data_IF_000821863499
#
_entry.id   IF_000821863499
#
_cell.length_a   1.000
_cell.length_b   1.000
_cell.length_c   1.000
_cell.angle_alpha   90.00
_cell.angle_beta   90.00
_cell.angle_gamma   90.00
#
_symmetry.space_group_name_H-M   'P 1'
#
loop_
_entity.id
_entity.type
_entity.pdbx_description
1 polymer ?
#
# COMPACT_ATOMS: atom_id res chain seq x y z
N UNK A 1 -7.93 45.26 18.39
CA UNK A 1 -7.57 43.71 18.52
C UNK A 1 -8.46 43.10 19.38
N UNK A 2 -8.76 42.34 18.43
CA UNK A 2 -9.97 40.56 18.46
C UNK A 2 -9.04 39.90 19.80
N UNK A 3 -9.12 40.18 20.69
CA UNK A 3 -8.29 39.34 22.00
C UNK A 3 -9.21 37.97 22.34
N UNK A 4 -8.57 36.80 22.52
CA UNK A 4 -9.01 35.85 23.30
C UNK A 4 -9.11 36.21 24.68
N UNK A 5 -10.38 35.94 25.15
CA UNK A 5 -10.17 35.98 27.00
C UNK A 5 -8.99 34.78 27.20
N UNK A 6 -8.32 35.86 28.16
CA UNK A 6 -7.08 35.03 28.28
C UNK A 6 -6.90 34.24 30.09
N UNK A 7 -7.22 33.11 30.18
CA UNK A 7 -7.39 31.94 31.27
C UNK A 7 -5.93 31.44 31.72
N UNK A 8 -5.56 30.86 33.17
CA UNK A 8 -4.86 29.49 33.46
C UNK A 8 -5.10 28.55 33.61
N UNK A 9 -4.79 27.12 33.03
CA UNK A 9 -5.31 25.86 33.13
C UNK A 9 -6.54 25.90 34.35
N UNK A 10 -6.08 26.17 35.33
CA UNK A 10 -7.15 26.25 36.82
C UNK A 10 -8.27 27.03 36.40
N UNK A 11 -8.37 28.23 36.26
CA UNK A 11 -9.24 28.77 35.67
C UNK A 11 -10.29 28.28 34.61
N UNK A 12 -9.51 27.84 33.64
CA UNK A 12 -10.10 27.08 32.18
C UNK A 12 -11.21 25.88 32.73
N UNK A 13 -10.37 25.09 33.62
CA UNK A 13 -11.08 23.91 34.44
C UNK A 13 -11.86 24.07 35.35
N UNK A 14 -12.19 25.44 35.83
CA UNK A 14 -13.23 25.51 36.89
C UNK A 14 -14.36 26.74 35.86
N UNK A 15 -14.32 26.84 35.20
CA UNK A 15 -15.42 27.52 33.71
C UNK A 15 -16.53 27.06 33.90
N UNK A 16 -17.88 27.20 34.23
CA UNK A 16 -19.10 27.03 33.76
C UNK A 16 -20.04 27.56 32.71
N UNK A 17 -21.26 27.07 31.77
CA UNK A 17 -22.05 27.33 31.38
C UNK A 17 -21.50 27.46 30.00
N UNK A 18 -20.57 27.14 29.90
CA UNK A 18 -19.74 26.93 28.28
C UNK A 18 -20.64 26.31 27.35
N UNK A 19 -20.32 26.87 25.62
CA UNK A 19 -21.22 26.30 24.67
C UNK A 19 -20.02 25.48 23.73
N UNK A 20 -20.42 24.68 23.10
CA UNK A 20 -19.36 23.99 22.30
C UNK A 20 -19.36 25.26 20.84
N UNK A 21 -17.86 25.50 20.66
CA UNK A 21 -16.95 26.62 19.91
C UNK A 21 -16.80 27.76 21.02
N UNK A 22 -16.91 27.92 22.41
CA UNK A 22 -15.97 28.59 22.63
C UNK A 22 -14.52 28.74 23.14
N UNK A 23 -14.40 29.43 22.73
CA UNK A 23 -12.93 29.45 22.62
C UNK A 23 -11.95 30.38 23.93
N UNK A 24 -10.79 30.11 24.11
CA UNK A 24 -10.07 30.58 25.42
C UNK A 24 -8.25 30.37 24.97
N UNK A 25 -7.85 31.43 25.53
CA UNK A 25 -6.40 31.51 25.17
C UNK A 25 -5.62 31.19 26.71
N UNK A 26 -5.21 29.34 26.71
CA UNK A 26 -4.72 29.18 27.84
C UNK A 26 -3.03 29.82 27.98
N UNK A 27 -2.88 30.82 28.93
CA UNK A 27 -1.88 31.22 29.33
C UNK A 27 -0.99 30.42 29.86
N UNK A 28 -1.06 29.10 30.69
CA UNK A 28 -0.12 28.32 31.34
C UNK A 28 0.39 27.30 30.03
N UNK A 29 -0.45 27.09 28.91
CA UNK A 29 0.18 26.19 28.18
C UNK A 29 0.55 26.69 27.00
N UNK A 30 0.32 27.98 26.78
CA UNK A 30 0.91 29.00 25.42
C UNK A 30 -0.38 28.77 24.40
N UNK A 31 -1.30 28.26 24.37
CA UNK A 31 -2.31 27.70 23.78
C UNK A 31 -3.80 28.16 23.28
N UNK A 32 -4.13 28.12 22.00
CA UNK A 32 -5.90 28.11 22.32
C UNK A 32 -6.39 27.19 22.33
N UNK A 33 -7.58 27.02 23.16
CA UNK A 33 -8.47 26.29 23.38
C UNK A 33 -10.02 26.07 22.86
N UNK A 34 -10.65 25.06 22.32
CA UNK A 34 -12.21 25.47 22.07
C UNK A 34 -12.74 24.15 22.55
N UNK A 35 -13.71 24.44 23.72
CA UNK A 35 -14.58 23.40 24.22
C UNK A 35 -15.62 22.77 22.80
N UNK A 36 -16.03 22.24 23.18
CA UNK A 36 -16.84 20.49 22.08
C UNK A 36 -18.07 20.45 22.89
N UNK A 37 -18.65 21.23 23.86
CA UNK A 37 -19.60 20.68 24.52
C UNK A 37 -19.63 19.57 25.88
N UNK A 38 -18.42 19.07 25.77
CA UNK A 38 -18.49 18.49 27.58
C UNK A 38 -16.77 18.77 27.87
N UNK A 39 -15.50 18.77 26.96
CA UNK A 39 -14.36 19.31 27.53
C UNK A 39 -13.77 20.06 26.43
N UNK A 40 -12.26 20.98 27.34
CA UNK A 40 -11.64 21.91 26.47
C UNK A 40 -10.64 21.09 25.58
N UNK A 41 -10.29 21.25 24.30
CA UNK A 41 -9.19 20.34 23.46
C UNK A 41 -8.19 21.97 23.16
N UNK A 42 -7.47 21.77 22.66
CA UNK A 42 -6.25 22.19 22.65
C UNK A 42 -6.21 22.43 20.90
N UNK A 43 -5.77 23.57 20.46
CA UNK A 43 -5.70 23.81 18.91
C UNK A 43 -4.39 23.62 19.27
N UNK A 44 -3.35 23.13 20.02
CA UNK A 44 -1.82 23.38 19.78
C UNK A 44 -2.28 21.72 19.34
N UNK A 45 -2.71 20.62 19.34
CA UNK A 45 -2.46 19.38 18.50
C UNK A 45 -3.40 19.80 17.45
N UNK A 46 -2.78 20.52 16.12
CA UNK A 46 -3.18 20.57 14.69
C UNK A 46 -2.86 19.33 14.05
N UNK A 47 -3.52 18.34 14.62
CA UNK A 47 -3.38 16.73 13.99
C UNK A 47 -4.83 16.81 13.14
N UNK A 48 -4.51 17.32 11.98
CA UNK A 48 -5.69 17.13 11.04
C UNK A 48 -5.79 15.52 10.22
N UNK A 49 -7.04 14.77 10.68
CA UNK A 49 -7.13 13.62 10.27
C UNK A 49 -7.77 13.50 8.48
N UNK A 50 -7.42 12.86 8.12
CA UNK A 50 -8.04 12.81 6.33
C UNK A 50 -7.64 11.34 5.69
N UNK A 51 -8.74 10.98 4.78
CA UNK A 51 -8.59 10.09 4.16
C UNK A 51 -8.10 10.27 2.46
N UNK A 52 -7.36 9.67 2.34
CA UNK A 52 -6.18 9.89 0.76
C UNK A 52 -6.61 7.99 0.08
N UNK A 53 -7.16 8.48 -1.11
CA UNK A 53 -6.60 7.77 -1.66
C UNK A 53 -5.85 7.25 -2.65
N UNK A 54 -5.45 5.74 -2.47
CA UNK A 54 -4.28 5.18 -3.16
C UNK A 54 -4.05 4.09 -4.07
N UNK A 55 -2.91 4.01 -5.17
CA UNK A 55 -2.80 3.16 -5.75
C UNK A 55 -1.01 3.28 -5.15
N UNK A 56 -1.19 1.35 -5.01
CA UNK A 56 0.15 0.56 -4.75
C UNK A 56 -0.15 -0.22 -6.01
N UNK A 57 1.09 0.03 -6.65
CA UNK A 57 1.42 -1.12 -7.95
C UNK A 57 3.45 -1.56 -7.59
N UNK A 58 3.17 -3.10 -7.29
CA UNK A 58 4.70 -3.24 -6.61
C UNK A 58 5.04 -3.67 -8.33
N UNK A 59 6.56 -4.43 -7.96
CA UNK A 59 7.61 -4.21 -9.32
C UNK A 59 7.36 -5.35 -10.03
N UNK A 60 7.39 -5.83 -11.29
CA UNK A 60 6.80 -7.07 -11.93
C UNK A 60 8.33 -7.93 -11.75
N UNK A 61 7.72 -9.44 -11.98
CA UNK A 61 8.46 -10.52 -12.34
C UNK A 61 9.71 -10.22 -13.58
N UNK A 62 10.83 -10.86 -13.49
CA UNK A 62 11.07 -11.37 -14.97
C UNK A 62 10.78 -12.63 -15.08
N UNK A 63 10.27 -12.64 -16.88
CA UNK A 63 10.39 -13.98 -17.69
C UNK A 63 11.73 -14.81 -17.10
N UNK A 64 11.61 -16.44 -17.35
CA UNK A 64 12.64 -17.29 -17.06
C UNK A 64 13.13 -17.36 -18.53
N UNK A 65 14.20 -17.86 -18.57
CA UNK A 65 15.04 -18.12 -19.59
C UNK A 65 14.77 -19.26 -20.24
N UNK A 66 14.96 -19.35 -21.34
CA UNK A 66 14.62 -20.23 -22.72
C UNK A 66 16.17 -20.78 -23.36
N UNK A 67 16.25 -21.87 -24.38
CA UNK A 67 17.54 -22.16 -25.26
C UNK A 67 16.78 -22.73 -26.26
N UNK A 68 17.37 -22.52 -27.56
CA UNK A 68 17.07 -22.61 -28.69
C UNK A 68 16.34 -24.12 -29.00
N UNK A 69 17.26 -25.43 -28.13
CA UNK A 69 17.07 -26.58 -28.13
C UNK A 69 16.09 -27.45 -27.46
N UNK A 70 15.60 -26.36 -26.48
CA UNK A 70 14.77 -26.58 -24.98
C UNK A 70 13.39 -26.09 -24.98
N UNK A 71 13.19 -25.34 -26.08
CA UNK A 71 11.78 -24.57 -25.50
C UNK A 71 11.97 -22.95 -24.57
N UNK A 72 10.93 -22.34 -25.11
CA UNK A 72 10.84 -21.46 -24.30
C UNK A 72 10.26 -21.29 -22.37
N UNK A 73 11.15 -20.23 -21.92
CA UNK A 73 10.73 -19.99 -19.92
C UNK A 73 9.85 -19.30 -19.81
N UNK A 74 8.86 -19.43 -18.80
CA UNK A 74 7.59 -18.88 -18.58
C UNK A 74 7.82 -17.51 -18.60
N UNK A 75 6.64 -16.05 -18.68
CA UNK A 75 6.26 -15.09 -18.07
C UNK A 75 6.65 -14.82 -16.79
N UNK A 76 7.02 -13.63 -16.68
CA UNK A 76 7.15 -13.10 -14.96
C UNK A 76 5.96 -12.68 -14.98
N UNK A 77 5.38 -12.59 -13.90
CA UNK A 77 3.91 -12.32 -13.69
C UNK A 77 3.95 -10.40 -13.03
N UNK A 78 2.99 -9.98 -13.23
CA UNK A 78 2.73 -8.80 -12.94
C UNK A 78 3.18 -8.42 -11.15
N UNK A 79 3.37 -7.08 -10.87
CA UNK A 79 3.25 -6.48 -10.15
C UNK A 79 1.95 -6.77 -8.98
N UNK A 80 1.79 -6.90 -7.86
CA UNK A 80 0.50 -6.58 -7.22
C UNK A 80 -0.57 -5.21 -7.50
N UNK A 81 -1.78 -5.16 -7.63
CA UNK A 81 -2.51 -3.81 -8.23
C UNK A 81 -3.35 -3.71 -6.52
N UNK A 82 -3.14 -2.77 -5.70
CA UNK A 82 -4.07 -2.46 -4.91
C UNK A 82 -4.66 -0.80 -5.33
N UNK A 83 -5.57 -0.67 -4.82
CA UNK A 83 -6.20 0.75 -5.12
C UNK A 83 -7.57 1.14 -4.21
N UNK A 84 -7.35 2.60 -3.76
CA UNK A 84 -9.04 2.62 -2.79
C UNK A 84 -9.49 3.98 -3.80
N UNK A 85 -9.25 3.73 -5.22
CA UNK A 85 -9.54 5.21 -6.06
C UNK A 85 -10.95 5.33 -6.01
N UNK A 86 -12.07 5.44 -6.30
CA UNK A 86 -13.31 5.42 -6.34
C UNK A 86 -13.99 3.87 -6.76
N UNK A 87 -14.46 3.88 -7.87
CA UNK A 87 -15.22 2.22 -8.31
C UNK A 87 -14.00 1.37 -8.54
N UNK A 88 -12.57 1.61 -8.72
CA UNK A 88 -11.62 0.79 -9.55
C UNK A 88 -11.59 -0.52 -8.48
N UNK A 89 -11.61 -1.90 -8.98
CA UNK A 89 -11.03 -2.70 -8.27
C UNK A 89 -9.55 -3.43 -8.14
N UNK A 90 -8.99 -3.78 -7.19
CA UNK A 90 -7.66 -3.96 -6.79
C UNK A 90 -7.69 -5.75 -7.68
N UNK A 91 -6.35 -5.98 -7.79
CA UNK A 91 -6.00 -6.87 -8.51
C UNK A 91 -6.78 -8.60 -8.06
N UNK A 92 -6.63 -9.28 -8.90
CA UNK A 92 -7.62 -10.53 -8.32
C UNK A 92 -9.02 -10.36 -8.78
N UNK A 93 -9.62 -9.52 -8.82
CA UNK A 93 -11.16 -9.11 -9.37
C UNK A 93 -11.81 -8.68 -8.01
N UNK A 94 -10.96 -8.13 -6.67
CA UNK A 94 -11.89 -7.53 -5.80
C UNK A 94 -12.18 -6.08 -5.54
N UNK A 95 -12.78 -5.73 -5.31
CA UNK A 95 -13.70 -5.01 -4.90
C UNK A 95 -12.53 -3.49 -4.64
N UNK A 96 -12.96 -2.42 -4.45
CA UNK A 96 -12.10 -1.66 -4.34
C UNK A 96 -11.72 -1.30 -2.89
N UNK A 97 -10.42 -1.56 -2.16
CA UNK A 97 -10.27 -0.71 -0.78
C UNK A 97 -10.84 0.43 -0.15
N UNK A 98 -10.99 0.63 1.32
CA UNK A 98 -10.71 1.18 2.10
C UNK A 98 -9.53 2.33 1.93
N UNK A 99 -10.06 3.74 2.17
CA UNK A 99 -9.27 5.09 1.83
C UNK A 99 -8.32 4.98 3.00
N UNK A 100 -6.68 5.12 2.89
CA UNK A 100 -6.06 5.33 4.26
C UNK A 100 -6.01 6.53 5.01
N UNK A 101 -6.55 6.15 6.20
CA UNK A 101 -7.03 7.59 7.28
C UNK A 101 -5.17 8.06 7.99
N UNK A 102 -4.83 9.25 7.37
CA UNK A 102 -3.53 9.93 7.49
C UNK A 102 -3.79 11.31 8.09
N UNK A 103 -2.75 11.42 9.40
CA UNK A 103 -2.76 12.82 10.13
C UNK A 103 -1.41 13.52 9.96
N UNK A 104 -1.77 14.63 9.66
CA UNK A 104 -0.62 15.80 9.75
C UNK A 104 0.55 15.83 10.44
N UNK A 105 1.53 16.11 10.28
CA UNK A 105 2.84 16.26 11.03
C UNK A 105 3.20 14.66 11.60
N UNK A 106 2.71 13.63 10.84
CA UNK A 106 2.91 12.34 10.37
C UNK A 106 3.75 11.29 9.27
N UNK A 107 4.92 10.83 9.65
CA UNK A 107 5.67 10.50 8.70
C UNK A 107 5.05 9.46 7.53
N UNK A 108 4.77 9.32 6.76
CA UNK A 108 4.31 7.67 6.12
C UNK A 108 5.77 7.16 4.98
N UNK A 109 5.85 5.89 5.17
CA UNK A 109 7.13 5.20 4.33
C UNK A 109 6.11 5.20 3.06
N UNK A 110 7.15 5.47 2.26
CA UNK A 110 6.77 5.21 0.72
C UNK A 110 7.86 4.44 -0.07
N UNK A 111 7.89 3.30 -0.72
CA UNK A 111 8.62 2.48 -1.59
C UNK A 111 8.13 1.94 -2.40
N UNK A 112 9.20 2.03 -3.85
CA UNK A 112 8.66 1.94 -4.76
C UNK A 112 9.77 0.63 -5.34
N UNK A 113 9.00 -0.65 -5.34
CA UNK A 113 9.62 -2.03 -5.76
C UNK A 113 9.73 -2.39 -6.92
N UNK A 114 11.42 -2.89 -6.80
CA UNK A 114 11.60 -2.88 -8.70
C UNK A 114 11.49 -3.87 -9.06
N UNK A 115 11.39 -3.89 -10.50
CA UNK A 115 11.33 -5.16 -11.65
C UNK A 115 12.56 -6.75 -11.10
N UNK A 116 12.08 -7.57 -10.93
CA UNK A 116 13.03 -8.78 -11.29
C UNK A 116 13.85 -8.48 -12.03
N UNK A 117 15.25 -8.67 -11.93
CA UNK A 117 16.23 -8.75 -13.01
C UNK A 117 15.97 -9.78 -13.79
N UNK A 118 16.29 -9.36 -15.07
CA UNK A 118 16.35 -10.49 -15.82
C UNK A 118 17.07 -11.43 -16.14
N UNK A 119 17.43 -13.00 -16.80
CA UNK A 119 18.12 -14.02 -16.49
C UNK A 119 18.55 -14.61 -18.33
N UNK A 120 19.55 -15.09 -17.98
CA UNK A 120 20.15 -15.93 -19.69
C UNK A 120 19.91 -17.85 -19.01
N UNK A 121 19.90 -18.31 -20.81
CA UNK A 121 20.11 -19.24 -20.33
C UNK A 121 18.49 -20.26 -19.27
N UNK A 122 18.81 -21.70 -19.36
CA UNK A 122 17.41 -22.52 -18.66
C UNK A 122 17.34 -22.01 -17.16
N UNK A 123 17.66 -21.03 -16.73
CA UNK A 123 17.24 -20.45 -15.38
C UNK A 123 15.77 -19.75 -14.91
N UNK A 124 15.21 -19.83 -13.79
CA UNK A 124 14.06 -19.03 -13.50
C UNK A 124 14.86 -17.40 -13.45
N UNK A 125 13.76 -16.44 -13.80
CA UNK A 125 13.55 -14.65 -13.53
C UNK A 125 13.72 -15.09 -12.12
N UNK A 126 13.93 -14.03 -11.75
CA UNK A 126 13.86 -13.14 -10.40
C UNK A 126 12.52 -12.65 -10.25
N UNK A 127 11.90 -13.02 -9.08
CA UNK A 127 10.94 -11.91 -8.47
C UNK A 127 11.09 -10.50 -8.39
N UNK A 128 9.70 -9.79 -8.84
CA UNK A 128 9.67 -8.83 -7.88
C UNK A 128 10.00 -7.84 -6.64
N UNK A 129 10.22 -7.04 -6.28
CA UNK A 129 9.85 -5.86 -5.33
C UNK A 129 8.63 -5.84 -4.71
N UNK A 130 8.71 -5.53 -3.95
CA UNK A 130 7.05 -5.51 -3.33
C UNK A 130 7.34 -3.39 -2.96
N UNK A 131 5.81 -3.09 -3.29
CA UNK A 131 6.02 -1.82 -3.36
C UNK A 131 5.01 -1.47 -1.68
N UNK A 132 5.28 -0.69 -0.99
CA UNK A 132 4.73 0.08 0.61
C UNK A 132 4.23 1.65 0.31
N UNK A 133 2.87 1.75 0.85
CA UNK A 133 2.65 2.62 1.09
C UNK A 133 2.40 2.87 2.35
N UNK A 134 2.64 3.70 3.49
CA UNK A 134 2.54 2.91 4.85
C UNK A 134 2.07 1.20 5.35
N UNK A 135 1.06 1.30 5.87
CA UNK A 135 0.99 0.16 5.89
C UNK A 135 -0.20 -0.95 5.00
N UNK A 136 0.06 -0.27 3.22
CA UNK A 136 -0.14 -0.48 2.40
C UNK A 136 0.67 -1.85 1.83
N UNK A 137 0.72 -2.74 1.50
CA UNK A 137 2.15 -3.72 0.80
C UNK A 137 1.58 -3.94 -0.15
N UNK A 138 1.81 -3.71 -1.49
CA UNK A 138 1.65 -4.46 -3.10
C UNK A 138 2.94 -5.59 -3.12
N UNK A 139 2.42 -6.76 -3.36
CA UNK A 139 3.36 -7.90 -3.37
C UNK A 139 4.18 -8.17 -4.77
N UNK A 140 5.30 -7.91 -4.59
CA UNK A 140 6.27 -8.36 -6.04
C UNK A 140 5.66 -9.42 -7.16
N UNK A 141 5.70 -9.14 -8.50
CA UNK A 141 5.41 -10.06 -9.18
C UNK A 141 5.83 -11.22 -9.13
N UNK A 142 5.36 -12.31 -9.69
CA UNK A 142 6.76 -13.75 -8.98
C UNK A 142 7.02 -14.21 -10.45
N UNK A 143 8.09 -14.49 -10.71
CA UNK A 143 9.44 -15.01 -12.01
C UNK A 143 8.91 -16.11 -12.64
N UNK A 144 8.91 -15.71 -14.10
CA UNK A 144 8.38 -16.71 -14.70
C UNK A 144 9.63 -18.13 -14.82
N UNK A 145 9.19 -19.06 -14.96
CA UNK A 145 10.52 -19.95 -14.78
C UNK A 145 11.17 -20.64 -16.07
N UNK A 146 12.66 -21.54 -15.53
CA UNK A 146 13.19 -21.60 -17.11
C UNK A 146 12.75 -23.08 -17.51
N UNK A 147 12.70 -23.70 -18.18
CA UNK A 147 12.29 -24.72 -18.74
C UNK A 147 12.25 -25.91 -18.26
N UNK A 148 11.03 -26.80 -17.77
CA UNK A 148 10.73 -27.97 -16.85
C UNK A 148 10.41 -27.46 -15.56
N UNK A 149 10.06 -26.15 -15.26
CA UNK A 149 10.38 -25.65 -13.51
C UNK A 149 8.94 -24.80 -13.65
N UNK A 150 8.74 -25.11 -12.14
CA UNK A 150 7.12 -24.01 -12.07
C UNK A 150 7.24 -22.52 -11.86
N UNK A 151 6.85 -21.49 -12.31
CA UNK A 151 6.66 -20.06 -11.97
C UNK A 151 6.34 -20.31 -10.78
N UNK A 152 7.27 -18.95 -10.08
CA UNK A 152 7.37 -18.16 -8.95
C UNK A 152 5.63 -17.49 -8.71
N UNK A 153 5.50 -17.59 -7.11
CA UNK A 153 4.42 -17.01 -6.86
C UNK A 153 4.41 -15.14 -6.46
N UNK A 154 3.52 -14.20 -6.82
CA UNK A 154 3.80 -13.36 -6.46
C UNK A 154 2.21 -12.41 -6.25
N UNK A 155 2.49 -10.85 -6.71
CA UNK A 155 1.41 -10.08 -6.90
C UNK A 155 0.32 -10.94 -8.09
N UNK A 156 0.71 -11.13 -9.21
CA UNK A 156 0.55 -12.42 -10.04
C UNK A 156 1.69 -12.87 -9.72
N UNK A 157 1.31 -14.32 -10.44
CA UNK A 157 2.31 -15.02 -10.45
C UNK A 157 2.78 -15.53 -11.36
N UNK A 158 4.08 -16.01 -12.02
CA UNK A 158 4.94 -16.25 -12.98
C UNK A 158 4.17 -17.31 -13.61
N UNK A 159 4.53 -17.65 -14.95
CA UNK A 159 4.41 -18.80 -15.80
C UNK A 159 5.49 -19.50 -15.71
N UNK A 160 4.61 -20.73 -15.68
CA UNK A 160 5.69 -22.15 -16.23
C UNK A 160 6.33 -22.14 -17.30
N UNK A 161 7.77 -23.07 -17.34
CA UNK A 161 8.68 -23.02 -18.28
C UNK A 161 7.71 -24.86 -19.55
N UNK A 162 8.02 -24.77 -19.96
CA UNK A 162 7.68 -25.71 -21.06
C UNK A 162 7.79 -27.34 -20.45
N UNK A 163 6.97 -28.37 -20.21
CA UNK A 163 6.82 -29.70 -19.54
C UNK A 163 6.31 -29.74 -18.66
N UNK A 164 5.15 -30.05 -18.62
CA UNK A 164 4.51 -30.33 -17.33
C UNK A 164 4.37 -29.48 -16.20
N UNK A 165 4.91 -28.15 -16.35
CA UNK A 165 5.01 -27.73 -14.76
C UNK A 165 4.24 -26.41 -14.29
N UNK A 166 3.87 -26.05 -12.79
CA UNK A 166 2.51 -25.18 -12.69
C UNK A 166 3.24 -24.03 -12.57
N UNK A 167 2.30 -23.03 -12.91
CA UNK A 167 2.72 -21.20 -12.34
C UNK A 167 2.15 -21.08 -11.59
N UNK A 168 3.15 -20.20 -11.09
CA UNK A 168 2.69 -19.06 -9.91
C UNK A 168 1.45 -19.21 -9.51
N UNK A 169 1.16 -18.91 -8.30
CA UNK A 169 -0.30 -18.51 -7.52
C UNK A 169 -0.28 -16.76 -7.07
N UNK A 170 -1.32 -16.34 -7.68
CA UNK A 170 -1.32 -15.02 -7.54
C UNK A 170 -1.69 -14.89 -6.00
N UNK A 171 -1.00 -13.90 -5.40
CA UNK A 171 -1.55 -13.00 -4.05
C UNK A 171 -3.03 -12.46 -4.12
N UNK A 172 -3.87 -13.02 -3.23
CA UNK A 172 -5.41 -12.83 -3.03
C UNK A 172 -5.43 -11.26 -2.68
N UNK A 173 -6.39 -10.69 -3.83
CA UNK A 173 -6.78 -9.12 -3.65
C UNK A 173 -5.32 -8.38 -4.69
N UNK A 174 -4.59 -8.97 -4.80
CA UNK A 174 -3.88 -8.23 -5.66
C UNK A 174 -3.52 -8.63 -6.94
N UNK A 175 -3.64 -10.15 -7.59
CA UNK A 175 -3.29 -10.87 -8.65
C UNK A 175 -3.99 -12.01 -9.20
N UNK A 176 -3.80 -12.62 -10.10
CA UNK A 176 -4.16 -13.74 -10.27
C UNK A 176 -2.88 -14.98 -10.64
N UNK A 177 -3.25 -16.52 -10.62
CA UNK A 177 -2.10 -17.16 -10.92
C UNK A 177 -1.44 -16.54 -12.48
N UNK A 178 -0.11 -17.42 -12.51
CA UNK A 178 0.51 -17.43 -13.87
C UNK A 178 -0.46 -18.74 -15.00
N UNK A 179 0.39 -18.04 -15.74
CA UNK A 179 -0.31 -19.30 -17.51
C UNK A 179 0.75 -20.82 -17.07
N UNK A 180 -0.17 -21.98 -17.31
CA UNK A 180 0.71 -22.99 -17.73
C UNK A 180 1.61 -22.92 -18.84
N UNK A 181 2.88 -23.68 -18.92
CA UNK A 181 3.16 -23.82 -20.18
C UNK A 181 2.78 -25.10 -20.90
N UNK A 182 3.58 -24.85 -22.37
CA UNK A 182 2.54 -25.97 -23.34
C UNK A 182 3.49 -27.44 -22.80
N UNK A 183 2.42 -28.44 -23.08
CA UNK A 183 3.19 -29.99 -23.66
C UNK A 183 2.80 -30.46 -24.69
N UNK A 184 4.15 -31.17 -25.24
CA UNK A 184 4.00 -31.93 -26.30
C UNK A 184 3.16 -32.99 -26.23
#
# INVERSE_FOLDING_TARGET
SLGFVSKTTTQMNALTGMSAGDTIYNSTEGTLYVYNGSSWNAMSDNTFQFSVAFLVIAGGGAGGGGTPDHGAGGGGGAGGYRTSYASDSSGGGVSTESMLSVTTATGYTVTVGAGGAGVSGRTDGNAGSNSVFSSIISSGGGYGSGYGRNGGDGGSGGGSGWANSSPGAGTSAQGYAGGNGGSS
#
